data_IF_650641934809
#
_entry.id   IF_650641934809
#
_cell.length_a   1.000
_cell.length_b   1.000
_cell.length_c   1.000
_cell.angle_alpha   90.00
_cell.angle_beta   90.00
_cell.angle_gamma   90.00
#
_symmetry.space_group_name_H-M   'P 1'
#
loop_
_entity.id
_entity.type
_entity.pdbx_description
1 polymer ?
#
# COMPACT_ATOMS: atom_id res chain seq x y z
N UNK A 1 -17.59 15.09 -21.06
CA UNK A 1 -18.59 15.00 -19.91
C UNK A 1 -19.04 16.72 -19.87
N UNK A 2 -20.68 16.68 -19.96
CA UNK A 2 -20.84 18.11 -19.83
C UNK A 2 -21.98 18.26 -18.53
N UNK A 3 -22.42 17.31 -17.65
CA UNK A 3 -23.01 17.11 -16.66
C UNK A 3 -22.65 15.98 -15.75
N UNK A 4 -22.93 16.28 -14.54
CA UNK A 4 -22.93 15.75 -13.26
C UNK A 4 -23.85 14.55 -12.67
N UNK A 5 -24.86 14.60 -14.00
CA UNK A 5 -26.49 13.63 -13.36
C UNK A 5 -25.48 12.13 -13.92
N UNK A 6 -25.67 11.42 -13.12
CA UNK A 6 -25.85 9.33 -13.86
C UNK A 6 -26.74 9.44 -14.15
N UNK A 7 -27.83 9.56 -15.10
CA UNK A 7 -29.26 9.84 -16.05
C UNK A 7 -28.73 8.81 -17.13
N UNK A 8 -27.87 8.43 -17.70
CA UNK A 8 -27.59 8.24 -18.79
C UNK A 8 -28.01 9.26 -20.33
N UNK A 9 -28.06 10.43 -19.76
CA UNK A 9 -28.72 11.33 -20.89
C UNK A 9 -26.91 11.44 -21.48
N UNK A 10 -26.90 12.25 -23.02
CA UNK A 10 -26.18 12.54 -23.55
C UNK A 10 -25.35 13.60 -22.82
N UNK A 11 -24.12 13.54 -22.69
CA UNK A 11 -23.14 14.28 -21.77
C UNK A 11 -22.66 13.91 -20.47
N UNK A 12 -23.68 12.93 -20.07
CA UNK A 12 -23.61 12.26 -18.43
C UNK A 12 -22.39 10.96 -18.50
N UNK A 13 -21.83 10.77 -17.60
CA UNK A 13 -20.50 10.36 -17.79
C UNK A 13 -20.87 8.38 -18.11
N UNK A 14 -21.44 8.31 -17.90
CA UNK A 14 -22.40 6.98 -18.29
C UNK A 14 -22.27 6.96 -19.47
N UNK A 15 -23.04 7.95 -20.16
CA UNK A 15 -23.15 7.49 -21.79
C UNK A 15 -21.92 8.30 -22.19
N UNK A 16 -21.00 8.52 -21.92
CA UNK A 16 -19.61 9.12 -22.69
C UNK A 16 -18.82 8.36 -22.29
N UNK A 17 -18.59 7.28 -21.67
CA UNK A 17 -18.28 5.96 -21.31
C UNK A 17 -18.73 5.02 -22.53
N UNK A 18 -20.15 4.69 -22.20
CA UNK A 18 -20.32 3.85 -23.31
C UNK A 18 -20.07 4.28 -24.97
N UNK A 19 -20.01 5.44 -24.98
CA UNK A 19 -20.62 5.72 -26.47
C UNK A 19 -18.53 5.61 -27.03
N UNK A 20 -17.50 6.02 -26.08
CA UNK A 20 -15.94 5.65 -25.83
C UNK A 20 -15.78 4.62 -27.18
N UNK A 21 -14.56 4.98 -27.72
CA UNK A 21 -13.78 3.65 -28.42
C UNK A 21 -12.63 3.24 -27.46
N UNK A 22 -11.98 2.35 -27.69
CA UNK A 22 -10.67 1.87 -27.78
C UNK A 22 -9.72 3.13 -27.23
N UNK A 23 -9.18 3.43 -26.05
CA UNK A 23 -7.80 4.33 -26.56
C UNK A 23 -8.39 5.97 -25.77
N UNK A 24 -9.53 6.19 -25.94
CA UNK A 24 -10.24 7.67 -25.70
C UNK A 24 -10.03 7.99 -24.73
N UNK A 25 -9.69 9.36 -24.09
CA UNK A 25 -10.00 9.96 -23.35
C UNK A 25 -11.32 10.69 -22.83
N UNK A 26 -11.52 10.48 -21.68
CA UNK A 26 -13.05 10.96 -21.13
C UNK A 26 -12.89 12.00 -20.32
N UNK A 27 -12.70 13.03 -20.64
CA UNK A 27 -12.64 15.04 -20.15
C UNK A 27 -13.41 14.96 -19.21
N UNK A 28 -13.06 15.25 -17.84
CA UNK A 28 -14.01 16.16 -16.83
C UNK A 28 -13.90 16.78 -16.27
N UNK A 29 -12.91 17.52 -16.83
CA UNK A 29 -12.17 18.98 -16.22
C UNK A 29 -12.65 19.73 -16.68
N UNK A 30 -13.98 20.35 -17.05
CA UNK A 30 -14.61 21.15 -17.20
C UNK A 30 -16.07 20.66 -16.64
N UNK A 31 -16.19 19.79 -16.13
CA UNK A 31 -17.18 20.02 -14.72
C UNK A 31 -16.96 20.90 -14.04
N UNK A 32 -19.06 21.54 -13.41
CA UNK A 32 -18.75 22.85 -12.39
C UNK A 32 -18.84 22.23 -10.82
N UNK A 33 -19.40 20.90 -11.40
CA UNK A 33 -19.77 19.78 -9.63
C UNK A 33 -18.65 19.30 -8.70
N UNK A 34 -18.81 19.49 -7.70
CA UNK A 34 -17.49 18.80 -6.77
C UNK A 34 -17.53 17.10 -7.17
N UNK A 35 -18.79 16.34 -7.64
CA UNK A 35 -19.30 15.05 -7.26
C UNK A 35 -20.47 14.73 -8.60
N UNK A 36 -20.29 13.30 -8.99
CA UNK A 36 -20.85 12.51 -9.58
C UNK A 36 -21.30 11.45 -8.93
N UNK A 37 -22.36 11.23 -8.61
CA UNK A 37 -23.35 10.02 -7.86
C UNK A 37 -23.53 9.39 -8.21
N UNK A 38 -22.99 8.16 -8.48
CA UNK A 38 -23.79 7.19 -9.31
C UNK A 38 -25.16 6.37 -8.97
N UNK A 39 -26.53 6.70 -9.72
CA UNK A 39 -27.37 6.39 -9.41
C UNK A 39 -28.19 5.03 -10.22
N UNK A 40 -27.52 4.28 -10.57
CA UNK A 40 -28.29 3.16 -11.28
C UNK A 40 -27.07 1.60 -11.00
N UNK A 41 -26.41 1.65 -11.19
CA UNK A 41 -25.00 0.38 -11.08
C UNK A 41 -23.57 1.09 -11.40
N UNK A 42 -22.78 0.20 -11.25
CA UNK A 42 -21.28 0.52 -11.79
C UNK A 42 -21.30 0.58 -13.13
N UNK A 43 -20.23 1.89 -13.67
CA UNK A 43 -19.99 2.44 -15.16
C UNK A 43 -19.08 1.33 -15.37
N UNK A 44 -19.78 0.60 -16.91
CA UNK A 44 -19.42 -0.71 -17.36
C UNK A 44 -18.41 0.16 -18.38
N UNK A 45 -17.33 -0.34 -18.69
CA UNK A 45 -15.86 0.02 -19.52
C UNK A 45 -15.95 -1.30 -20.29
N UNK A 46 -16.32 -1.11 -21.48
CA UNK A 46 -16.20 -2.68 -22.17
C UNK A 46 -15.20 -2.50 -23.26
N UNK A 47 -14.47 -1.29 -23.53
CA UNK A 47 -13.38 -1.10 -24.23
C UNK A 47 -12.20 -1.75 -23.72
N UNK A 48 -11.30 -2.10 -24.72
CA UNK A 48 -9.92 -2.79 -24.21
C UNK A 48 -9.09 -1.91 -23.13
N UNK A 49 -9.12 -0.38 -23.82
CA UNK A 49 -8.34 0.75 -23.11
C UNK A 49 -8.81 1.88 -23.19
N UNK A 50 -9.17 2.96 -21.89
CA UNK A 50 -10.40 4.15 -21.83
C UNK A 50 -9.82 5.14 -20.66
N UNK A 51 -9.17 6.02 -20.76
CA UNK A 51 -8.68 7.07 -19.66
C UNK A 51 -9.78 8.11 -18.78
N UNK A 52 -9.91 8.39 -17.86
CA UNK A 52 -10.57 9.30 -17.65
C UNK A 52 -10.05 10.23 -17.00
N UNK A 53 -9.95 11.66 -17.36
CA UNK A 53 -9.64 12.69 -16.94
C UNK A 53 -10.29 14.06 -16.06
N UNK A 54 -9.88 13.69 -14.49
CA UNK A 54 -10.48 15.19 -13.82
C UNK A 54 -9.83 16.45 -13.82
N UNK A 55 -10.33 17.07 -12.72
CA UNK A 55 -9.53 18.05 -12.34
C UNK A 55 -8.61 18.47 -10.87
N UNK A 56 -8.34 17.05 -10.24
CA UNK A 56 -7.81 17.04 -9.37
C UNK A 56 -8.79 16.11 -8.50
N UNK A 57 -8.31 15.98 -7.07
CA UNK A 57 -9.24 14.47 -6.40
C UNK A 57 -9.40 15.04 -5.64
N UNK A 58 -9.24 16.98 -5.20
CA UNK A 58 -10.12 17.46 -4.75
C UNK A 58 -10.98 18.36 -4.83
N UNK A 59 -11.17 18.44 -6.02
CA UNK A 59 -11.91 18.90 -6.80
C UNK A 59 -13.18 18.46 -7.47
N UNK A 60 -12.83 16.64 -8.09
CA UNK A 60 -13.93 16.18 -8.52
C UNK A 60 -14.04 14.35 -7.75
N UNK A 61 -14.97 14.34 -7.55
CA UNK A 61 -15.20 12.79 -7.04
C UNK A 61 -16.60 11.98 -7.71
N UNK A 62 -16.30 10.51 -8.00
CA UNK A 62 -17.19 9.72 -9.04
C UNK A 62 -17.95 9.17 -7.59
N UNK A 63 -18.78 8.78 -7.19
CA UNK A 63 -19.12 8.58 -5.88
C UNK A 63 -20.06 6.94 -5.85
N UNK A 64 -19.69 6.31 -5.56
CA UNK A 64 -20.35 4.79 -5.48
C UNK A 64 -21.82 4.90 -4.99
N UNK A 65 -21.99 5.94 -3.68
CA UNK A 65 -22.77 6.41 -3.32
C UNK A 65 -23.32 5.23 -1.87
N UNK A 66 -22.45 4.10 -1.76
CA UNK A 66 -22.65 2.99 -0.71
C UNK A 66 -23.33 1.64 -1.53
N UNK A 67 -23.60 1.94 -2.49
CA UNK A 67 -24.67 0.95 -3.24
C UNK A 67 -23.74 0.46 -4.58
N UNK A 68 -23.00 0.40 -5.34
CA UNK A 68 -22.41 0.27 -6.59
C UNK A 68 -20.76 0.63 -6.61
N UNK A 69 -19.91 -0.68 -7.03
CA UNK A 69 -18.82 -0.84 -7.59
C UNK A 69 -18.57 1.26 -8.49
N UNK A 70 -17.37 1.99 -8.60
CA UNK A 70 -17.80 2.98 -9.34
C UNK A 70 -17.45 2.18 -10.73
N UNK A 71 -16.43 1.25 -10.73
CA UNK A 71 -15.89 1.21 -12.29
C UNK A 71 -15.96 -0.43 -12.02
N UNK A 72 -16.67 -1.14 -13.32
CA UNK A 72 -16.07 -2.54 -14.03
C UNK A 72 -15.92 -2.55 -15.33
N UNK A 73 -14.73 -2.91 -15.25
CA UNK A 73 -13.83 -2.65 -16.71
C UNK A 73 -13.52 -4.19 -17.04
N UNK A 74 -14.21 -4.24 -18.22
CA UNK A 74 -13.99 -5.94 -18.84
C UNK A 74 -13.07 -6.28 -19.89
N UNK A 75 -12.35 -5.14 -20.16
CA UNK A 75 -11.13 -4.80 -21.48
C UNK A 75 -9.87 -5.75 -20.74
N UNK A 76 -9.00 -5.97 -21.96
CA UNK A 76 -7.62 -6.65 -21.26
C UNK A 76 -6.64 -5.27 -21.14
N UNK A 77 -6.72 -4.05 -21.72
CA UNK A 77 -6.06 -3.27 -21.81
C UNK A 77 -6.09 -2.78 -20.63
N UNK A 78 -5.81 -1.10 -20.74
CA UNK A 78 -5.42 0.04 -19.35
C UNK A 78 -6.66 1.00 -19.03
N UNK A 79 -7.40 0.94 -18.10
CA UNK A 79 -8.48 1.29 -17.53
C UNK A 79 -7.65 2.50 -16.43
N UNK A 80 -7.35 3.95 -17.12
CA UNK A 80 -6.40 4.85 -16.74
C UNK A 80 -7.55 5.91 -16.07
N UNK A 81 -7.03 6.28 -14.90
CA UNK A 81 -7.96 7.44 -13.93
C UNK A 81 -6.85 8.07 -13.44
N UNK A 82 -7.01 9.51 -13.80
CA UNK A 82 -6.32 10.65 -13.60
C UNK A 82 -7.18 11.99 -13.10
N UNK A 83 -6.48 12.29 -12.12
CA UNK A 83 -7.00 13.94 -11.36
C UNK A 83 -8.66 13.43 -10.78
N UNK A 84 -8.67 12.71 -9.69
CA UNK A 84 -9.99 12.36 -9.83
C UNK A 84 -9.86 11.56 -8.24
N UNK A 85 -10.84 11.95 -7.69
CA UNK A 85 -11.44 10.92 -6.70
C UNK A 85 -12.43 9.79 -6.93
N UNK A 86 -11.91 8.55 -6.80
CA UNK A 86 -13.29 7.61 -6.76
C UNK A 86 -13.76 7.05 -5.33
N UNK A 87 -14.94 7.36 -4.72
CA UNK A 87 -15.30 7.00 -3.77
C UNK A 87 -16.58 6.10 -2.89
N UNK A 88 -16.26 5.79 -1.69
CA UNK A 88 -18.14 5.04 -1.29
C UNK A 88 -18.34 3.83 -2.09
N UNK A 89 -17.80 3.23 -3.09
CA UNK A 89 -17.85 2.04 -3.95
C UNK A 89 -18.30 0.95 -2.68
N UNK A 90 -19.16 0.35 -3.50
CA UNK A 90 -20.00 -1.12 -2.63
C UNK A 90 -20.35 -2.08 -3.51
N UNK A 91 -19.51 -3.07 -3.03
CA UNK A 91 -20.02 -4.44 -3.71
C UNK A 91 -20.35 -5.46 -2.64
N UNK A 92 -21.42 -6.26 -2.23
CA UNK A 92 -21.82 -7.26 -1.84
C UNK A 92 -22.63 -8.32 -2.20
N UNK A 93 -22.00 -9.44 -2.98
CA UNK A 93 -22.40 -10.68 -4.01
C UNK A 93 -22.22 -11.86 -3.64
N UNK A 94 -22.80 -12.76 -3.64
CA UNK A 94 -22.48 -14.11 -4.00
C UNK A 94 -22.23 -15.26 -4.69
N UNK A 95 -21.80 -13.87 -6.16
CA UNK A 95 -20.50 -14.21 -7.15
C UNK A 95 -19.82 -13.36 -7.46
N UNK A 96 -18.59 -14.10 -7.53
CA UNK A 96 -17.30 -12.68 -7.91
C UNK A 96 -17.72 -11.79 -6.89
N UNK A 97 -17.29 -11.31 -5.71
CA UNK A 97 -17.02 -10.29 -5.13
C UNK A 97 -15.90 -9.96 -5.12
N UNK A 98 -15.24 -8.67 -6.19
CA UNK A 98 -14.51 -8.43 -6.33
C UNK A 98 -14.18 -6.32 -6.71
N UNK A 99 -13.12 -5.72 -6.32
CA UNK A 99 -13.19 -4.27 -6.63
C UNK A 99 -15.03 -3.61 -6.10
N UNK A 100 -14.12 -3.12 -4.60
CA UNK A 100 -15.24 -2.37 -3.99
C UNK A 100 -15.48 -1.19 -5.00
N UNK A 101 -14.44 -0.45 -5.62
CA UNK A 101 -14.73 0.86 -6.34
C UNK A 101 -13.94 0.54 -7.61
N UNK A 102 -13.26 -0.54 -8.11
CA UNK A 102 -12.73 -0.56 -9.08
C UNK A 102 -12.47 -2.47 -9.58
N UNK A 103 -13.44 -2.83 -10.50
CA UNK A 103 -13.08 -3.93 -10.84
C UNK A 103 -11.74 -3.66 -12.08
N UNK A 104 -11.37 -4.43 -12.95
CA UNK A 104 -10.65 -4.40 -14.13
C UNK A 104 -10.08 -5.94 -14.48
N UNK A 105 -9.99 -6.56 -15.51
CA UNK A 105 -9.59 -7.53 -16.20
C UNK A 105 -8.50 -7.23 -17.09
N UNK A 106 -8.39 -6.04 -17.30
CA UNK A 106 -6.91 -5.51 -17.71
C UNK A 106 -6.30 -4.63 -16.51
N UNK A 107 -5.33 -3.79 -16.65
CA UNK A 107 -4.03 -3.14 -16.20
C UNK A 107 -5.40 -1.91 -15.02
N UNK A 108 -5.07 -1.42 -14.49
CA UNK A 108 -5.35 -0.23 -13.60
C UNK A 108 -3.75 1.15 -13.15
N UNK A 109 -4.52 1.75 -13.94
CA UNK A 109 -3.40 3.07 -14.28
C UNK A 109 -3.96 4.07 -12.63
N UNK A 110 -3.42 4.34 -11.66
CA UNK A 110 -4.01 5.79 -10.98
C UNK A 110 -2.72 6.92 -11.10
N UNK A 111 -3.17 8.52 -11.50
CA UNK A 111 -2.00 9.17 -11.63
C UNK A 111 -2.76 10.34 -10.84
N UNK A 112 -2.28 10.76 -10.04
CA UNK A 112 -2.29 11.91 -9.00
C UNK A 112 -4.32 11.74 -8.58
N UNK A 113 -4.85 10.61 -8.31
CA UNK A 113 -6.18 10.16 -7.65
C UNK A 113 -6.30 9.33 -6.55
N UNK A 114 -7.52 9.80 -5.94
CA UNK A 114 -7.45 8.88 -4.41
C UNK A 114 -8.78 7.66 -5.14
N UNK A 115 -8.20 6.86 -4.46
CA UNK A 115 -9.64 5.30 -4.21
C UNK A 115 -9.87 5.47 -2.74
N UNK A 116 -10.97 5.52 -2.15
CA UNK A 116 -11.42 5.46 -0.83
C UNK A 116 -12.82 4.88 -0.64
N UNK A 117 -13.21 5.04 1.17
CA UNK A 117 -14.30 4.28 1.09
C UNK A 117 -14.84 3.36 0.30
N UNK A 118 -13.73 2.26 0.06
CA UNK A 118 -14.51 1.08 -0.69
C UNK A 118 -14.79 0.23 0.01
N UNK A 119 -15.80 -0.92 -0.64
CA UNK A 119 -16.01 -1.93 0.20
C UNK A 119 -16.15 -3.17 -0.87
N UNK A 120 -16.08 -4.08 -0.52
CA UNK A 120 -16.57 -5.29 -0.96
C UNK A 120 -16.41 -6.28 -0.22
N UNK A 121 -17.69 -7.17 -0.38
CA UNK A 121 -18.25 -8.33 1.03
C UNK A 121 -19.02 -9.29 0.12
N UNK A 122 -18.24 -10.64 0.68
CA UNK A 122 -19.18 -12.02 0.33
C UNK A 122 -19.96 -12.14 1.01
N UNK A 123 -21.04 -12.61 0.44
CA UNK A 123 -22.51 -13.61 1.00
C UNK A 123 -22.29 -14.77 0.46
N UNK A 124 -21.20 -15.37 0.48
CA UNK A 124 -21.18 -16.91 -0.32
C UNK A 124 -20.09 -17.47 0.80
N UNK A 125 -20.32 -18.60 0.92
CA UNK A 125 -19.18 -19.83 2.30
C UNK A 125 -18.77 -20.64 0.83
N UNK A 126 -18.66 -20.05 -0.54
CA UNK A 126 -17.53 -20.21 -1.34
C UNK A 126 -16.62 -19.31 -2.26
N UNK A 127 -16.88 -18.08 -2.40
CA UNK A 127 -16.19 -17.19 -3.16
C UNK A 127 -15.21 -16.06 -1.58
N UNK A 128 -14.51 -16.15 -2.37
CA UNK A 128 -13.73 -14.59 -1.21
C UNK A 128 -14.32 -13.59 -1.48
N UNK A 129 -13.71 -12.59 -0.91
CA UNK A 129 -14.14 -11.15 -1.25
C UNK A 129 -12.84 -10.71 -1.28
N UNK A 130 -12.08 -10.19 -2.51
CA UNK A 130 -10.59 -9.41 -3.01
C UNK A 130 -10.82 -8.05 -3.52
N UNK A 131 -9.64 -7.49 -2.95
CA UNK A 131 -9.96 -5.84 -3.50
C UNK A 131 -10.81 -4.93 -2.95
N UNK A 132 -10.67 -4.31 -2.01
CA UNK A 132 -11.46 -3.56 -1.47
C UNK A 132 -12.15 -2.15 -2.01
N UNK A 133 -10.28 -1.59 -2.10
CA UNK A 133 -10.31 -0.67 -3.10
C UNK A 133 -10.66 -0.89 -4.76
N UNK A 134 -9.13 -2.16 -5.16
CA UNK A 134 -9.14 -2.06 -6.43
C UNK A 134 -8.78 -3.51 -6.75
N UNK A 135 -9.27 -4.42 -7.16
CA UNK A 135 -9.14 -5.37 -7.92
C UNK A 135 -8.60 -5.81 -9.71
N UNK A 136 -7.58 -5.85 -9.77
CA UNK A 136 -6.85 -5.95 -11.34
C UNK A 136 -6.21 -7.26 -11.48
N UNK A 137 -6.64 -7.73 -12.55
CA UNK A 137 -6.20 -9.01 -13.11
C UNK A 137 -4.84 -9.13 -13.84
N UNK A 138 -4.57 -7.91 -14.71
CA UNK A 138 -3.60 -7.27 -15.31
C UNK A 138 -2.98 -6.46 -14.06
N UNK A 139 -1.95 -5.67 -14.24
CA UNK A 139 -0.94 -4.45 -13.55
C UNK A 139 -1.41 -3.36 -12.87
N UNK A 140 -1.56 -2.85 -11.63
CA UNK A 140 -1.87 -1.76 -10.82
C UNK A 140 0.21 -1.09 -11.06
N UNK A 141 -0.86 0.25 -11.34
CA UNK A 141 0.46 1.32 -11.49
C UNK A 141 -0.20 2.51 -10.89
N UNK A 142 0.68 3.27 -9.88
CA UNK A 142 0.34 3.94 -8.98
C UNK A 142 1.29 5.22 -9.06
N UNK A 143 1.02 6.29 -9.70
CA UNK A 143 1.88 7.17 -9.46
C UNK A 143 1.10 9.25 -8.87
N UNK A 144 1.86 8.99 -7.93
CA UNK A 144 0.73 10.11 -6.91
C UNK A 144 -0.43 10.02 -6.55
N UNK A 145 -0.70 8.80 -5.86
CA UNK A 145 -2.46 8.09 -6.04
C UNK A 145 -2.00 7.68 -4.66
N UNK A 146 -3.62 7.96 -3.98
CA UNK A 146 -3.76 6.99 -3.23
C UNK A 146 -4.58 5.87 -3.10
N UNK A 147 -4.69 4.61 -1.82
CA UNK A 147 -5.99 4.03 -1.85
C UNK A 147 -5.90 4.32 -0.30
N UNK A 148 -6.74 4.92 0.32
CA UNK A 148 -7.24 4.16 1.38
C UNK A 148 -8.59 4.05 1.93
N UNK A 149 -8.77 3.83 3.20
CA UNK A 149 -10.49 3.32 3.86
C UNK A 149 -10.77 2.24 3.33
N UNK A 150 -10.21 1.04 2.68
CA UNK A 150 -10.83 0.72 1.79
C UNK A 150 -11.31 -0.82 2.95
N UNK A 151 -12.38 -1.69 2.61
CA UNK A 151 -12.42 -2.30 3.71
C UNK A 151 -12.61 -4.02 2.28
N UNK A 152 -12.42 -5.37 3.02
CA UNK A 152 -12.72 -6.70 2.41
C UNK A 152 -13.56 -6.90 3.58
N UNK A 153 -14.74 -7.76 3.39
CA UNK A 153 -15.32 -8.32 4.58
C UNK A 153 -15.74 -9.64 3.72
N UNK A 154 -15.18 -10.94 4.59
CA UNK A 154 -15.60 -12.18 3.91
C UNK A 154 -16.72 -12.47 5.09
N UNK A 155 -17.50 -13.48 4.55
CA UNK A 155 -18.72 -14.18 5.16
C UNK A 155 -18.62 -14.84 6.64
N UNK A 156 -19.55 -15.00 7.22
CA UNK A 156 -19.21 -15.93 8.03
C UNK A 156 -19.10 -17.33 7.55
N UNK A 157 -18.39 -18.34 8.29
CA UNK A 157 -17.54 -19.30 7.44
C UNK A 157 -17.29 -19.30 5.91
N UNK A 158 -17.52 -18.24 5.31
CA UNK A 158 -17.20 -18.06 4.28
C UNK A 158 -15.45 -18.20 3.63
N UNK A 159 -15.02 -18.42 2.30
CA UNK A 159 -13.57 -18.27 2.16
C UNK A 159 -12.98 -16.50 2.58
N UNK A 160 -11.44 -17.17 2.31
CA UNK A 160 -10.99 -15.81 3.06
C UNK A 160 -11.36 -14.19 2.13
N UNK A 161 -10.69 -12.98 2.79
CA UNK A 161 -10.51 -12.11 2.63
C UNK A 161 -9.42 -11.65 2.11
N UNK A 162 -9.41 -11.04 0.64
CA UNK A 162 -7.73 -10.39 0.18
C UNK A 162 -8.09 -8.99 -0.40
N UNK A 163 -6.58 -8.43 0.15
CA UNK A 163 -5.80 -7.21 -0.77
C UNK A 163 -6.78 -6.39 -0.09
N UNK A 164 -7.31 -5.94 1.02
CA UNK A 164 -8.31 -4.51 1.79
C UNK A 164 -7.76 -3.17 0.97
N UNK A 165 -6.77 -3.15 0.60
CA UNK A 165 -6.95 -1.57 -0.76
C UNK A 165 -6.91 -1.98 -1.63
N UNK A 166 -6.00 -2.99 -2.21
CA UNK A 166 -6.34 -3.86 -3.44
C UNK A 166 -5.40 -5.37 -3.64
N UNK A 167 -6.04 -5.90 -4.38
CA UNK A 167 -5.42 -7.59 -4.86
C UNK A 167 -5.35 -7.13 -6.22
N UNK A 168 -4.25 -7.51 -6.81
CA UNK A 168 -3.64 -7.38 -8.15
C UNK A 168 -3.11 -9.26 -8.76
N UNK A 169 -3.61 -9.55 -9.79
CA UNK A 169 -2.54 -11.13 -10.56
C UNK A 169 -2.00 -10.53 -11.25
N UNK A 170 -1.10 -9.84 -11.74
CA UNK A 170 -0.82 -8.62 -12.25
C UNK A 170 0.60 -8.53 -11.23
N UNK A 171 1.62 -7.39 -11.60
CA UNK A 171 2.69 -6.41 -11.05
C UNK A 171 2.05 -5.21 -10.51
N UNK A 172 2.70 -4.92 -9.41
CA UNK A 172 2.37 -3.66 -9.01
C UNK A 172 3.76 -2.86 -9.30
N UNK A 173 3.38 -1.14 -9.30
CA UNK A 173 4.48 -0.14 -9.31
C UNK A 173 3.80 0.35 -9.09
N UNK A 174 4.35 1.19 -8.22
CA UNK A 174 4.57 2.68 -6.78
C UNK A 174 5.00 3.68 -6.62
N UNK A 175 4.67 4.62 -7.50
CA UNK A 175 5.92 5.99 -7.64
C UNK A 175 5.10 7.09 -6.59
N UNK A 176 5.45 7.67 -5.49
CA UNK A 176 4.98 8.85 -4.69
C UNK A 176 3.84 8.81 -4.20
N UNK A 177 3.48 7.69 -4.61
CA UNK A 177 1.96 7.03 -4.00
C UNK A 177 1.81 6.23 -1.80
N UNK A 178 0.53 6.08 -2.15
CA UNK A 178 0.29 5.60 -0.54
C UNK A 178 -0.80 4.74 -0.54
N UNK A 179 -0.60 3.96 0.20
CA UNK A 179 -1.79 2.48 0.72
C UNK A 179 -1.94 2.71 2.05
N UNK A 180 -2.89 3.20 2.33
CA UNK A 180 -3.40 3.40 3.86
C UNK A 180 -4.45 2.87 4.68
N UNK A 181 -4.13 2.31 6.18
CA UNK A 181 -5.86 2.43 6.60
C UNK A 181 -6.99 1.17 6.02
N UNK A 182 -6.61 0.44 4.67
CA UNK A 182 -7.17 -0.29 4.40
C UNK A 182 -7.23 -1.69 5.27
N UNK A 183 -8.11 -2.47 5.34
CA UNK A 183 -8.38 -3.67 6.33
C UNK A 183 -8.94 -4.96 5.16
N UNK A 184 -8.49 -5.94 5.52
CA UNK A 184 -8.99 -7.56 4.99
C UNK A 184 -9.40 -8.41 6.14
N UNK A 185 -10.69 -8.28 6.71
CA UNK A 185 -10.73 -9.19 7.70
C UNK A 185 -12.02 -10.19 7.47
N UNK A 186 -12.70 -11.17 8.07
CA UNK A 186 -13.49 -12.05 8.35
C UNK A 186 -14.39 -11.82 9.30
N UNK A 187 -15.32 -11.90 9.64
CA UNK A 187 -16.46 -11.57 10.45
C UNK A 187 -16.24 -12.49 11.62
N UNK A 188 -16.24 -13.93 11.25
CA UNK A 188 -16.23 -15.03 12.01
C UNK A 188 -15.57 -16.19 11.50
N UNK A 189 -14.41 -16.83 11.96
CA UNK A 189 -14.41 -18.57 11.17
C UNK A 189 -13.26 -18.71 11.26
N UNK A 190 -12.77 -20.09 11.06
CA UNK A 190 -11.21 -20.08 10.88
C UNK A 190 -10.22 -19.77 9.83
N UNK A 191 -11.30 -19.51 8.73
CA UNK A 191 -9.99 -18.45 7.78
C UNK A 191 -10.01 -17.13 8.15
N UNK A 192 -9.23 -16.70 6.97
CA UNK A 192 -8.57 -15.50 7.51
C UNK A 192 -8.69 -14.20 6.37
N UNK A 193 -8.28 -12.77 6.95
CA UNK A 193 -7.92 -11.57 5.91
C UNK A 193 -6.67 -11.66 5.73
N UNK A 194 -6.31 -11.51 4.69
CA UNK A 194 -4.63 -11.28 4.27
C UNK A 194 -4.39 -10.16 3.23
N UNK A 195 -3.52 -9.36 3.28
CA UNK A 195 -2.88 -8.17 2.70
C UNK A 195 -4.08 -7.45 2.84
N UNK A 196 -4.15 -6.65 4.07
CA UNK A 196 -5.06 -5.38 4.46
C UNK A 196 -4.63 -4.45 3.51
N UNK A 197 -3.62 -3.74 2.92
CA UNK A 197 -3.05 -3.02 2.52
C UNK A 197 -3.03 -3.70 1.11
N UNK A 198 -2.51 -4.70 0.86
CA UNK A 198 -2.29 -4.91 -0.54
C UNK A 198 -2.25 -6.59 -0.92
N UNK A 199 -2.86 -7.32 -1.48
CA UNK A 199 -2.24 -8.57 -1.72
C UNK A 199 -1.58 -9.25 -3.10
N UNK A 200 -0.36 -9.08 -3.47
CA UNK A 200 -0.16 -9.00 -4.81
C UNK A 200 0.43 -10.28 -5.30
N UNK A 201 0.17 -11.43 -6.85
CA UNK A 201 0.72 -11.91 -7.19
C UNK A 201 1.62 -12.04 -8.47
N UNK A 202 2.17 -11.19 -8.67
CA UNK A 202 3.18 -10.60 -9.85
C UNK A 202 4.20 -10.00 -9.02
N UNK A 203 5.07 -9.13 -10.18
CA UNK A 203 5.98 -8.62 -8.96
C UNK A 203 5.77 -7.01 -8.79
N UNK A 204 7.01 -6.61 -7.80
CA UNK A 204 6.04 -6.01 -7.12
C UNK A 204 7.55 -4.55 -7.56
N UNK A 205 7.55 -2.97 -7.50
CA UNK A 205 8.14 -2.14 -6.90
C UNK A 205 7.44 -0.88 -6.86
N UNK A 206 8.20 -0.92 -5.80
CA UNK A 206 7.89 0.24 -4.49
C UNK A 206 8.94 1.23 -4.25
N UNK A 207 8.96 2.52 -4.61
CA UNK A 207 9.43 3.56 -4.92
C UNK A 207 8.73 4.51 -4.61
N UNK A 208 9.79 5.63 -3.50
CA UNK A 208 9.32 6.87 -3.02
C UNK A 208 8.25 6.96 -2.34
N UNK A 209 7.58 6.01 -1.63
CA UNK A 209 5.83 5.47 -1.35
C UNK A 209 6.09 4.64 0.42
N UNK A 210 4.69 5.07 0.67
CA UNK A 210 4.55 4.40 2.30
C UNK A 210 3.01 3.74 1.93
N UNK A 211 3.44 2.67 2.53
CA UNK A 211 2.13 1.44 3.00
C UNK A 211 2.18 1.56 4.41
N UNK A 212 0.84 2.22 4.78
CA UNK A 212 0.92 2.37 6.37
C UNK A 212 -0.61 2.11 7.02
N UNK A 213 -0.47 1.92 8.12
CA UNK A 213 -1.87 1.50 8.50
C UNK A 213 -2.49 0.61 8.65
N UNK A 214 -2.41 0.06 7.61
CA UNK A 214 -3.47 -1.10 7.26
C UNK A 214 -3.49 -2.23 8.13
N UNK A 215 -4.70 -2.75 8.03
CA UNK A 215 -5.05 -4.24 9.02
C UNK A 215 -5.67 -5.58 8.18
N UNK A 216 -5.25 -6.70 9.08
CA UNK A 216 -5.44 -7.74 8.41
C UNK A 216 -5.19 -9.12 9.12
N UNK A 217 -6.71 -9.99 9.26
CA UNK A 217 -6.47 -11.17 10.46
C UNK A 217 -5.04 -11.62 10.36
N UNK A 218 -4.06 -11.88 8.97
CA UNK A 218 -3.01 -12.16 8.84
C UNK A 218 -1.79 -11.23 8.46
N UNK A 219 -1.85 -10.81 7.41
CA UNK A 219 -0.66 -9.92 6.63
C UNK A 219 -1.42 -8.33 6.90
N UNK A 220 -0.74 -7.78 7.59
CA UNK A 220 -0.97 -6.45 7.90
C UNK A 220 -1.20 -5.62 6.47
N UNK A 221 0.12 -5.15 6.33
CA UNK A 221 0.41 -4.04 5.26
C UNK A 221 0.57 -4.53 3.93
N UNK A 222 1.23 -5.63 3.50
CA UNK A 222 2.13 -5.83 2.19
C UNK A 222 2.15 -7.55 2.10
N UNK A 223 1.34 -8.52 1.29
CA UNK A 223 1.43 -9.64 0.94
C UNK A 223 2.14 -9.97 -0.52
N UNK A 224 3.09 -10.30 -0.50
CA UNK A 224 3.38 -10.66 -2.25
C UNK A 224 3.84 -12.45 -1.81
N UNK A 225 2.75 -12.64 -2.41
CA UNK A 225 2.39 -14.23 -2.61
C UNK A 225 2.92 -14.18 -4.45
N UNK A 226 4.42 -14.56 -4.96
CA UNK A 226 4.52 -14.47 -5.97
C UNK A 226 5.77 -14.77 -5.90
N UNK A 227 6.32 -16.09 -6.98
CA UNK A 227 7.93 -16.11 -7.26
C UNK A 227 8.64 -15.17 -8.56
N UNK A 228 7.98 -13.87 -8.65
CA UNK A 228 8.63 -13.04 -9.24
C UNK A 228 9.34 -11.57 -8.36
N UNK A 229 10.09 -10.99 -8.78
CA UNK A 229 11.07 -10.06 -7.94
C UNK A 229 10.11 -8.83 -7.37
N UNK A 230 10.76 -8.82 -5.90
CA UNK A 230 10.01 -7.32 -5.59
C UNK A 230 11.09 -6.49 -4.93
N UNK A 231 10.68 -5.24 -5.35
CA UNK A 231 12.31 -4.44 -4.95
C UNK A 231 11.27 -2.92 -4.32
N UNK A 232 12.01 -2.41 -3.17
CA UNK A 232 11.52 -2.04 -2.29
C UNK A 232 12.31 -0.48 -2.41
N UNK A 233 12.78 0.66 -2.69
CA UNK A 233 13.19 2.13 -2.73
C UNK A 233 12.88 2.91 -2.21
N UNK A 234 13.75 3.54 -1.20
CA UNK A 234 13.18 4.88 -0.74
C UNK A 234 11.51 4.61 -0.53
N UNK A 235 11.30 3.90 0.36
CA UNK A 235 10.01 3.41 0.98
C UNK A 235 9.76 3.35 2.45
N UNK A 236 8.68 3.91 2.89
CA UNK A 236 8.38 3.36 3.92
C UNK A 236 7.06 2.30 4.56
N UNK A 237 7.14 1.85 5.16
CA UNK A 237 6.36 0.48 5.47
C UNK A 237 5.90 0.55 7.03
N UNK A 238 4.99 0.41 7.74
CA UNK A 238 4.53 1.28 9.19
C UNK A 238 3.22 1.33 9.99
N UNK A 239 3.48 0.33 10.94
CA UNK A 239 2.23 0.85 11.75
C UNK A 239 0.76 -0.23 11.23
N UNK A 240 1.56 -1.00 10.26
CA UNK A 240 0.46 -2.16 9.77
C UNK A 240 0.46 -3.14 10.98
N UNK A 241 -0.93 -3.94 10.90
CA UNK A 241 -1.09 -4.64 11.80
C UNK A 241 -1.68 -6.34 11.49
N UNK A 242 -1.11 -7.34 11.78
CA UNK A 242 -1.51 -8.48 11.41
C UNK A 242 -2.10 -8.71 13.03
N UNK A 243 -3.61 -9.20 12.58
CA UNK A 243 -4.18 -9.68 14.15
C UNK A 243 -3.61 -10.84 14.73
N UNK A 244 -3.58 -11.75 13.99
CA UNK A 244 -2.95 -13.58 13.94
C UNK A 244 -1.28 -13.91 13.13
N UNK A 245 -0.78 -13.02 12.39
CA UNK A 245 0.25 -12.97 11.94
C UNK A 245 1.28 -12.07 11.35
N UNK A 246 1.56 -11.25 10.72
CA UNK A 246 2.68 -10.42 10.03
C UNK A 246 2.11 -9.08 10.10
N UNK A 247 3.00 -8.50 10.55
CA UNK A 247 2.48 -6.79 10.34
C UNK A 247 2.87 -5.54 9.52
N UNK A 248 4.32 -5.93 8.97
CA UNK A 248 4.73 -4.95 7.95
C UNK A 248 4.34 -5.52 6.65
N UNK A 249 5.74 -6.75 6.53
CA UNK A 249 5.15 -7.40 5.13
C UNK A 249 5.88 -8.63 5.15
N UNK A 250 4.88 -9.57 4.65
CA UNK A 250 5.02 -10.81 4.27
C UNK A 250 6.18 -11.11 2.84
N UNK A 251 5.89 -11.80 2.12
CA UNK A 251 7.06 -12.43 0.90
C UNK A 251 7.61 -13.62 0.39
N UNK A 252 7.03 -14.12 -0.15
CA UNK A 252 7.44 -14.96 -1.21
C UNK A 252 8.69 -14.91 -2.03
N UNK A 253 8.89 -13.74 -2.91
CA UNK A 253 9.89 -13.21 -3.72
C UNK A 253 11.14 -13.09 -3.07
N UNK A 254 12.31 -13.20 -3.97
CA UNK A 254 12.76 -12.59 -3.93
C UNK A 254 13.29 -10.85 -3.75
N UNK A 255 13.55 -10.36 -2.24
CA UNK A 255 13.05 -8.93 -2.54
C UNK A 255 14.23 -8.14 -2.48
N UNK A 256 14.51 -6.89 -2.46
CA UNK A 256 15.79 -6.34 -2.75
C UNK A 256 15.16 -4.65 -1.95
N UNK A 257 15.72 -4.42 -0.83
CA UNK A 257 15.02 -2.87 -0.03
C UNK A 257 16.51 -2.72 0.18
N UNK A 258 16.41 -1.23 -0.55
CA UNK A 258 17.21 0.14 -0.12
C UNK A 258 16.38 0.88 0.12
N UNK A 259 17.67 1.75 1.50
CA UNK A 259 16.94 3.10 1.68
C UNK A 259 15.91 3.25 2.03
N UNK A 260 15.44 2.05 2.94
CA UNK A 260 13.83 2.24 3.29
C UNK A 260 14.16 2.03 4.87
N UNK A 261 12.28 2.28 5.24
CA UNK A 261 12.45 2.26 7.07
C UNK A 261 10.94 1.34 6.54
N UNK A 262 11.33 0.45 7.60
CA UNK A 262 10.04 -0.58 8.19
C UNK A 262 9.80 -0.43 9.69
N UNK A 263 8.86 0.37 9.73
CA UNK A 263 8.49 0.19 10.96
C UNK A 263 7.50 0.50 11.91
N UNK A 264 7.45 0.10 13.54
CA UNK A 264 6.21 0.33 13.99
C UNK A 264 4.94 -0.46 13.55
N UNK A 265 5.50 -1.49 12.72
CA UNK A 265 3.92 -2.54 12.41
C UNK A 265 4.01 -3.39 13.77
N UNK A 266 2.72 -4.49 13.61
CA UNK A 266 2.20 -4.71 14.97
C UNK A 266 1.85 -6.47 14.18
N UNK A 267 2.47 -7.66 15.19
CA UNK A 267 1.62 -8.69 14.98
C UNK A 267 1.49 -9.02 16.44
N UNK A 268 -0.28 -9.25 16.01
CA UNK A 268 -0.73 -9.16 17.87
C UNK A 268 -1.23 -10.51 18.68
N UNK A 269 -0.52 -11.60 17.63
CA UNK A 269 -0.93 -12.89 18.09
C UNK A 269 0.19 -14.29 17.27
N UNK A 270 0.59 -14.95 17.96
CA UNK A 270 1.64 -16.02 17.35
C UNK A 270 0.92 -17.27 16.80
N UNK A 271 -0.23 -17.27 16.42
CA UNK A 271 -0.98 -18.76 16.15
C UNK A 271 -0.50 -19.83 15.85
N UNK A 272 0.59 -19.51 14.64
CA UNK A 272 1.79 -20.02 14.05
C UNK A 272 2.55 -20.70 14.29
N UNK A 273 3.28 -19.83 15.39
CA UNK A 273 4.56 -19.86 16.23
C UNK A 273 5.71 -19.21 15.37
N UNK A 274 5.30 -18.59 14.50
CA UNK A 274 6.15 -17.83 13.21
C UNK A 274 5.96 -16.50 12.79
N UNK A 275 5.15 -15.65 13.67
CA UNK A 275 4.87 -14.39 13.81
C UNK A 275 6.08 -13.28 13.19
N UNK A 276 5.97 -12.47 12.50
CA UNK A 276 6.58 -11.11 12.53
C UNK A 276 6.42 -9.93 12.20
N UNK A 277 6.93 -9.07 13.10
CA UNK A 277 5.57 -7.66 13.10
C UNK A 277 6.07 -6.91 11.75
N UNK A 278 7.74 -6.68 11.47
CA UNK A 278 8.21 -6.01 10.92
C UNK A 278 8.15 -6.60 9.40
N UNK A 279 9.30 -7.61 8.93
CA UNK A 279 9.93 -8.60 7.48
C UNK A 279 9.68 -9.80 8.03
N UNK A 280 8.94 -10.54 6.79
CA UNK A 280 8.87 -11.75 7.51
C UNK A 280 9.06 -12.48 5.90
N UNK A 281 10.11 -13.05 5.55
CA UNK A 281 10.29 -13.57 4.21
C UNK A 281 10.77 -15.12 3.99
N UNK A 282 10.15 -15.87 2.80
CA UNK A 282 10.46 -17.26 2.36
C UNK A 282 11.42 -17.47 1.20
N UNK A 283 12.11 -16.27 0.86
CA UNK A 283 12.63 -16.49 -0.10
C UNK A 283 14.06 -15.33 0.33
N UNK A 284 15.21 -15.10 -0.52
CA UNK A 284 16.36 -14.62 -0.71
C UNK A 284 15.59 -13.48 -0.37
N UNK A 285 16.75 -12.58 0.30
CA UNK A 285 17.17 -11.11 0.44
C UNK A 285 18.49 -10.10 0.85
N UNK A 286 18.15 -9.26 -0.39
CA UNK A 286 19.13 -8.13 -0.46
C UNK A 286 18.58 -7.13 0.79
N UNK A 287 19.31 -6.78 1.82
CA UNK A 287 18.75 -5.71 2.72
C UNK A 287 20.00 -4.24 2.50
N UNK A 288 19.95 -3.01 1.96
CA UNK A 288 21.00 -2.32 1.74
C UNK A 288 20.61 -0.94 2.33
N UNK A 289 21.28 -0.20 3.59
CA UNK A 289 20.90 0.82 3.69
C UNK A 289 20.06 1.30 4.57
N UNK A 290 18.82 0.08 5.14
CA UNK A 290 17.43 0.19 5.12
C UNK A 290 17.47 -0.10 7.29
N UNK A 291 16.42 0.72 7.57
CA UNK A 291 15.92 0.51 8.95
C UNK A 291 14.73 -0.97 8.67
N UNK A 292 14.99 -1.29 9.84
CA UNK A 292 14.12 -2.60 9.90
C UNK A 292 13.81 -2.68 11.59
N UNK A 293 12.73 -2.00 12.27
CA UNK A 293 13.04 -1.54 13.88
C UNK A 293 11.65 -0.90 14.42
N UNK A 294 11.89 -0.89 15.60
CA UNK A 294 10.84 -0.61 16.65
C UNK A 294 8.88 -1.76 15.98
N UNK A 295 9.27 -3.25 15.85
CA UNK A 295 8.40 -3.49 14.97
C UNK A 295 8.03 -4.46 16.56
N UNK A 296 6.56 -4.67 16.65
CA UNK A 296 6.29 -5.41 17.90
C UNK A 296 5.47 -6.71 17.27
N UNK A 297 6.00 -7.74 18.36
CA UNK A 297 5.07 -8.98 17.59
C UNK A 297 4.62 -9.56 19.36
N UNK A 298 3.93 -10.35 19.52
CA UNK A 298 3.58 -10.88 20.83
C UNK A 298 4.11 -10.97 21.78
N UNK A 299 5.68 -11.46 22.08
CA UNK A 299 6.18 -11.78 22.44
C UNK A 299 7.72 -10.59 22.90
N UNK A 300 7.19 -9.84 22.02
CA UNK A 300 8.39 -8.61 22.34
C UNK A 300 8.68 -7.93 20.74
N UNK A 301 9.50 -7.16 20.75
CA UNK A 301 10.54 -6.82 18.97
C UNK A 301 10.56 -7.85 18.42
N UNK A 302 10.20 -7.49 17.17
CA UNK A 302 10.50 -8.33 16.10
C UNK A 302 10.41 -8.31 14.82
N UNK A 303 11.51 -7.45 14.32
CA UNK A 303 12.10 -6.96 13.35
C UNK A 303 11.96 -7.58 11.99
N UNK A 304 12.88 -8.65 11.50
CA UNK A 304 13.37 -9.66 10.62
C UNK A 304 13.33 -11.16 10.90
N UNK A 305 12.28 -11.98 9.95
CA UNK A 305 11.83 -12.93 10.37
C UNK A 305 11.54 -13.68 8.67
N UNK A 306 11.84 -15.53 9.00
CA UNK A 306 11.56 -15.71 7.91
C UNK A 306 12.22 -17.57 7.97
N UNK A 307 11.47 -17.73 6.76
CA UNK A 307 12.70 -19.41 6.54
C UNK A 307 13.92 -19.57 6.76
N UNK A 308 14.11 -20.56 7.58
CA UNK A 308 15.40 -20.95 8.07
C UNK A 308 16.41 -21.06 6.67
N UNK A 309 17.52 -20.79 6.54
CA UNK A 309 18.45 -21.18 5.82
C UNK A 309 18.36 -20.28 4.03
N UNK A 310 17.54 -19.10 4.56
CA UNK A 310 17.73 -18.53 3.19
C UNK A 310 18.91 -17.34 2.79
N UNK A 311 19.05 -17.16 1.68
CA UNK A 311 20.22 -16.13 2.07
C UNK A 311 19.91 -14.56 2.34
N UNK A 312 20.57 -13.54 3.49
CA UNK A 312 20.04 -12.26 3.09
C UNK A 312 21.39 -11.92 3.13
N UNK A 313 21.85 -10.36 2.01
CA UNK A 313 22.69 -9.70 1.80
C UNK A 313 23.01 -8.22 1.91
N UNK A 314 23.62 -7.75 1.63
CA UNK A 314 23.30 -6.31 1.63
C UNK A 314 24.72 -5.64 2.93
N UNK A 315 24.70 -4.66 3.75
CA UNK A 315 24.81 -3.91 4.05
C UNK A 315 24.96 -2.58 4.90
N UNK A 316 25.40 -2.07 5.59
CA UNK A 316 24.89 -0.97 6.27
C UNK A 316 23.18 -0.87 7.13
N UNK A 317 23.11 -1.64 7.49
CA UNK A 317 21.64 -1.82 7.64
C UNK A 317 21.13 -1.81 9.36
N UNK A 318 20.12 -0.89 9.57
CA UNK A 318 19.90 -1.21 11.62
C UNK A 318 18.61 -1.92 11.56
N UNK A 319 19.15 -2.92 12.13
CA UNK A 319 18.29 -3.62 12.38
C UNK A 319 18.14 -4.53 13.75
N UNK A 320 16.82 -4.07 14.41
CA UNK A 320 17.14 -4.13 16.05
C UNK A 320 17.02 -5.95 16.67
N UNK A 321 16.00 -6.54 16.14
CA UNK A 321 15.54 -7.72 16.35
C UNK A 321 15.35 -8.56 15.13
N UNK A 322 15.75 -10.26 15.40
CA UNK A 322 15.90 -10.94 14.22
C UNK A 322 15.96 -12.17 14.82
N UNK A 323 15.26 -12.78 14.14
CA UNK A 323 14.96 -14.49 13.98
C UNK A 323 16.40 -15.21 12.93
N UNK A 324 16.58 -14.18 11.89
CA UNK A 324 17.38 -14.75 10.88
C UNK A 324 18.93 -14.10 11.15
N UNK A 325 19.66 -14.67 10.63
CA UNK A 325 21.20 -13.85 10.73
C UNK A 325 20.99 -12.32 10.16
N UNK A 326 21.45 -11.31 10.54
CA UNK A 326 20.98 -10.49 9.66
C UNK A 326 22.58 -10.17 8.46
N UNK A 327 22.67 -9.14 7.55
CA UNK A 327 23.52 -8.88 6.56
C UNK A 327 24.86 -8.64 7.43
N UNK A 328 25.96 -8.24 6.71
CA UNK A 328 27.65 -7.83 7.36
C UNK A 328 27.13 -6.22 7.46
N UNK A 329 28.18 -5.70 8.87
CA UNK A 329 27.78 -4.28 9.41
C UNK A 329 25.95 -3.77 9.28
N UNK A 330 25.17 -4.39 10.02
CA UNK A 330 24.26 -4.48 10.69
C UNK A 330 24.27 -3.73 11.89
N UNK A 331 23.94 -2.36 12.01
CA UNK A 331 23.74 -2.21 13.54
C UNK A 331 22.25 -2.63 14.00
N UNK A 332 22.84 -2.95 15.80
CA UNK A 332 21.25 -2.92 16.46
C UNK A 332 20.78 -2.17 17.26
N UNK A 333 21.64 -0.93 17.31
CA UNK A 333 21.27 0.08 18.50
C UNK A 333 19.56 0.81 18.34
N UNK A 334 19.31 1.27 19.20
CA UNK A 334 17.51 2.06 18.68
C UNK A 334 18.09 3.13 18.05
N UNK A 335 16.82 3.29 16.51
CA UNK A 335 17.05 4.05 15.76
C UNK A 335 16.88 5.94 15.63
N UNK A 336 16.23 5.73 16.90
CA UNK A 336 15.02 6.98 17.62
C UNK A 336 14.42 7.56 16.41
N UNK A 337 13.44 6.94 15.73
CA UNK A 337 12.91 7.54 14.88
C UNK A 337 11.48 8.30 15.16
N UNK A 338 11.01 9.39 14.49
CA UNK A 338 10.12 10.06 14.70
C UNK A 338 8.90 9.19 14.38
N UNK A 339 7.36 10.05 15.38
CA UNK A 339 6.02 9.31 14.28
C UNK A 339 6.10 9.62 12.77
N UNK A 340 5.10 8.33 12.49
CA UNK A 340 5.05 8.88 10.83
C UNK A 340 4.65 10.24 10.69
N UNK A 341 4.86 11.08 9.72
CA UNK A 341 4.42 12.14 9.38
C UNK A 341 4.69 13.01 8.14
N UNK A 342 3.79 14.01 7.74
CA UNK A 342 4.28 14.63 6.54
C UNK A 342 4.96 15.55 6.64
N UNK A 343 6.47 14.77 6.30
CA UNK A 343 7.68 15.39 6.91
C UNK A 343 8.15 16.31 5.56
N UNK A 344 7.65 16.38 4.88
CA UNK A 344 7.58 16.87 3.01
C UNK A 344 7.78 15.93 2.18
N UNK A 345 7.45 16.27 1.20
CA UNK A 345 7.01 15.26 -0.31
C UNK A 345 5.89 14.67 -0.25
N UNK A 346 5.93 13.97 -1.13
CA UNK A 346 4.16 13.21 -1.66
C UNK A 346 3.63 12.49 -0.39
N UNK A 347 4.66 11.54 0.10
CA UNK A 347 4.31 10.57 0.98
C UNK A 347 4.61 10.36 2.59
N UNK A 348 3.91 10.06 3.83
CA UNK A 348 4.49 10.17 5.23
C UNK A 348 5.46 9.44 5.56
N UNK A 349 6.79 9.80 6.22
CA UNK A 349 7.83 9.15 6.71
C UNK A 349 8.17 9.37 7.80
N UNK A 350 9.17 8.45 8.61
CA UNK A 350 10.31 8.87 9.52
C UNK A 350 11.24 9.78 9.66
N UNK A 351 11.20 10.63 10.02
CA UNK A 351 12.10 11.40 10.39
C UNK A 351 13.34 10.49 11.44
N UNK A 352 14.39 11.07 11.35
CA UNK A 352 15.30 10.55 12.37
C UNK A 352 15.64 11.72 13.34
N UNK A 353 15.77 11.30 14.72
CA UNK A 353 16.70 12.31 15.29
C UNK A 353 17.52 12.63 15.33
N UNK A 354 18.05 13.64 16.16
CA UNK A 354 19.87 14.03 15.39
C UNK A 354 20.88 13.44 16.88
N UNK A 355 20.29 12.69 17.42
CA UNK A 355 20.89 10.96 18.16
C UNK A 355 20.74 10.51 17.41
N UNK A 356 19.78 9.73 16.28
CA UNK A 356 19.91 8.67 15.64
C UNK A 356 21.43 8.28 15.24
N UNK A 357 21.13 6.84 15.49
CA UNK A 357 22.81 6.12 15.15
C UNK A 357 22.70 5.86 13.69
N UNK A 358 21.80 5.69 13.17
CA UNK A 358 21.16 5.87 11.23
C UNK A 358 22.31 7.13 10.52
N UNK A 359 22.32 8.02 11.22
CA UNK A 359 22.84 9.54 10.65
C UNK A 359 23.72 8.78 10.40
N UNK A 360 24.88 9.34 9.12
CA UNK A 360 26.54 9.06 8.32
C UNK A 360 26.36 7.60 8.65
N UNK A 361 25.60 6.79 8.35
CA UNK A 361 25.65 4.87 8.38
C UNK A 361 25.35 4.61 7.32
N UNK A 362 24.76 5.14 6.71
CA UNK A 362 24.51 4.41 5.10
C UNK A 362 25.12 4.29 4.66
N UNK A 363 24.94 3.76 3.14
CA UNK A 363 25.30 3.78 1.38
C UNK A 363 24.07 4.31 0.86
N UNK A 364 24.91 4.84 -0.38
CA UNK A 364 24.06 5.30 -1.53
C UNK A 364 24.62 4.24 -2.70
N UNK A 365 24.35 2.83 -3.36
CA UNK A 365 24.51 2.31 -4.16
C UNK A 365 23.96 2.73 -5.21
N UNK A 366 22.77 2.93 -4.94
CA UNK A 366 21.62 3.21 -6.26
C UNK A 366 22.20 4.81 -6.66
N UNK A 367 23.05 5.53 -6.29
CA UNK A 367 23.25 7.16 -6.18
C UNK A 367 21.46 7.70 -6.48
N UNK A 368 21.46 7.41 -5.76
CA UNK A 368 19.74 7.80 -5.49
C UNK A 368 20.30 10.29 -5.13
N UNK A 369 19.84 10.62 -5.74
CA UNK A 369 20.05 12.29 -5.48
C UNK A 369 19.21 12.70 -4.40
N UNK A 370 18.08 12.02 -4.32
CA UNK A 370 16.64 12.53 -3.48
C UNK A 370 16.56 11.27 -2.41
N UNK A 371 16.12 11.68 -1.26
CA UNK A 371 15.41 10.51 -0.06
C UNK A 371 14.04 10.68 -0.09
N UNK A 372 12.72 9.46 0.30
CA UNK A 372 11.68 9.57 -0.28
C UNK A 372 10.81 11.08 0.13
N UNK A 373 11.07 12.09 0.90
CA UNK A 373 10.89 13.45 1.29
C UNK A 373 11.15 14.24 -0.23
N UNK A 374 12.24 14.09 -0.60
CA UNK A 374 12.93 14.79 -2.23
C UNK A 374 13.59 16.00 -1.55
N UNK A 375 14.40 15.66 -0.31
CA UNK A 375 15.47 16.25 0.47
C UNK A 375 16.51 15.35 -0.38
N UNK A 376 17.89 16.63 -0.35
CA UNK A 376 19.53 15.35 -0.78
C UNK A 376 19.63 14.93 0.03
N UNK A 377 19.87 13.51 -1.08
CA UNK A 377 20.30 12.08 -0.35
C UNK A 377 21.71 12.07 0.47
N UNK A 378 22.91 12.82 0.28
CA UNK A 378 24.08 12.75 0.65
C UNK A 378 24.24 14.27 1.04
N UNK A 379 24.08 13.56 2.52
CA UNK A 379 24.78 15.14 3.01
C UNK A 379 25.08 14.62 4.28
N UNK A 380 26.28 15.48 4.94
CA UNK A 380 27.19 14.69 5.70
C UNK A 380 28.57 14.25 5.75
N UNK A 381 28.86 13.38 6.67
CA UNK A 381 29.96 11.99 5.92
C UNK A 381 29.42 11.03 5.43
N UNK A 382 28.32 10.56 5.41
CA UNK A 382 27.77 9.36 4.49
C UNK A 382 26.26 9.95 4.38
N UNK A 383 25.74 9.31 3.66
CA UNK A 383 24.27 8.99 3.12
C UNK A 383 23.67 7.96 4.89
N UNK A 384 22.61 8.56 5.30
CA UNK A 384 21.82 7.78 6.01
C UNK A 384 20.99 6.73 6.06
N UNK A 385 21.02 5.86 7.11
CA UNK A 385 20.35 4.44 7.20
C UNK A 385 18.95 4.55 7.18
N UNK A 386 17.86 4.04 6.20
CA UNK A 386 16.39 4.59 5.64
C UNK A 386 16.26 4.98 4.82
N UNK A 387 14.96 5.76 4.43
CA UNK A 387 14.28 6.16 3.88
C UNK A 387 14.56 7.64 3.63
N UNK A 388 14.92 8.16 5.00
CA UNK A 388 14.79 9.57 5.10
C UNK A 388 16.30 9.95 5.33
N UNK A 389 16.77 11.02 4.81
CA UNK A 389 18.01 11.70 5.19
C UNK A 389 17.94 13.36 6.05
N UNK A 390 18.53 13.33 7.58
CA UNK A 390 18.71 14.31 7.74
C UNK A 390 19.57 15.64 7.41
N UNK A 391 18.31 16.71 7.77
CA UNK A 391 18.69 17.76 7.26
C UNK A 391 19.48 18.54 7.93
N UNK A 392 20.76 19.28 7.91
CA UNK A 392 21.01 20.24 8.54
C UNK A 392 20.21 21.77 8.72
N UNK A 393 19.75 21.69 10.32
CA UNK A 393 19.19 22.81 11.05
C UNK A 393 17.56 22.29 10.92
N UNK A 394 17.17 20.67 10.67
CA UNK A 394 15.76 20.61 11.20
C UNK A 394 16.25 20.00 12.75
N UNK A 395 15.74 20.24 13.27
CA UNK A 395 15.28 20.21 15.37
C UNK A 395 14.17 19.09 15.63
N UNK A 396 14.39 19.01 16.66
CA UNK A 396 13.47 17.35 17.27
C UNK A 396 12.35 18.15 18.01
N UNK A 397 11.45 18.90 17.11
CA UNK A 397 10.68 19.60 17.98
C UNK A 397 9.15 18.59 18.23
N UNK A 398 9.40 17.70 17.86
CA UNK A 398 8.18 16.83 18.54
C UNK A 398 8.70 16.09 19.67
N UNK A 399 9.99 16.07 19.94
CA UNK A 399 10.32 15.47 21.48
C UNK A 399 8.94 15.47 22.58
N UNK A 400 7.79 16.01 22.80
CA UNK A 400 7.31 16.04 23.84
C UNK A 400 5.52 15.28 23.49
N UNK A 401 5.48 14.95 22.77
CA UNK A 401 4.35 13.29 22.75
C UNK A 401 4.81 12.69 23.70
N UNK A 402 4.58 12.90 24.43
CA UNK A 402 4.21 11.64 25.77
C UNK A 402 4.09 10.60 25.36
N UNK A 403 4.90 9.55 25.56
CA UNK A 403 4.57 8.44 25.27
C UNK A 403 5.38 7.60 23.76
N UNK A 404 5.63 8.19 23.20
CA UNK A 404 6.45 7.79 21.96
C UNK A 404 8.09 7.68 22.07
N UNK A 405 8.39 6.86 23.45
CA UNK A 405 9.75 6.75 23.50
C UNK A 405 9.42 5.07 22.94
N UNK A 406 10.71 5.19 21.40
CA UNK A 406 10.39 4.53 20.57
C UNK A 406 10.31 2.75 21.70
N UNK A 407 10.40 1.45 21.00
CA UNK A 407 10.50 0.53 22.23
C UNK A 407 11.93 0.37 22.45
N UNK A 408 12.54 0.62 21.91
CA UNK A 408 14.26 0.23 22.08
C UNK A 408 14.83 1.19 23.15
N UNK A 409 13.98 1.87 23.92
CA UNK A 409 13.78 2.32 25.66
C UNK A 409 13.65 1.76 26.51
N UNK A 410 12.79 0.85 26.62
CA UNK A 410 12.06 0.16 27.67
C UNK A 410 13.04 -0.88 28.34
#
# INVERSE_FOLDING_TARGET
VDTCADDGSPGSLRAQVTAAASGDLIDLSQLTCSTITLANSAIMVTQPSLTLQGRGPEALTIDGAGHYSAFYHLGAGTLGIADVTIANGYYAGSFEPKGGCIFSKGNVFLFHSVVTHCTVGSLSASEPAIGGGVYAEGNLTMKNSTITESHVLASVNGPNAFGGGGYVIGSVAMLYSTISNNTATQFFGANVGDGGGLFVKGAVDITYSTISGNSADYVGGLEIFSNQPATIFNGTISGNVGKLGYGGLWTKSALTISNSTIAFNAARSDASGTSTAGLHSLAPLVLQSSIIADNIGPNGPSDLGGMAGISITGDNNLITSYTLPPPMNTRSECPHLQPLADNGGSTRTHELSHTSVAIDHGSNPLTLQKDQRFATRDVGAATDIGSVEWQPGETDERLFVAGFDGLCDQ
#
